data_IF_329783667487
#
_entry.id   IF_329783667487
#
_cell.length_a   1.000
_cell.length_b   1.000
_cell.length_c   1.000
_cell.angle_alpha   90.00
_cell.angle_beta   90.00
_cell.angle_gamma   90.00
#
_symmetry.space_group_name_H-M   'P 1'
#
loop_
_entity.id
_entity.type
_entity.pdbx_description
1 polymer ?
#
# COMPACT_ATOMS: atom_id res chain seq x y z
N UNK A 1 9.10 -16.51 16.05
CA UNK A 1 8.46 -15.56 16.14
C UNK A 1 9.44 -14.35 15.74
N UNK A 2 8.47 -13.57 15.14
CA UNK A 2 9.35 -12.45 14.10
C UNK A 2 8.65 -11.02 14.59
N UNK A 3 9.42 -10.74 15.74
CA UNK A 3 8.71 -9.59 16.83
C UNK A 3 9.94 -9.45 17.75
N UNK A 4 11.13 -9.29 17.15
CA UNK A 4 12.11 -9.05 18.65
C UNK A 4 12.94 -7.83 18.24
N UNK A 5 13.04 -7.03 16.80
CA UNK A 5 13.39 -5.66 16.69
C UNK A 5 12.28 -4.63 15.95
N UNK A 6 12.21 -3.34 17.01
CA UNK A 6 11.48 -2.63 17.02
C UNK A 6 11.20 -1.86 15.29
N UNK A 7 12.48 -2.05 14.80
CA UNK A 7 12.24 -1.96 13.63
C UNK A 7 11.61 -3.30 12.71
N UNK A 8 11.53 -4.22 12.67
CA UNK A 8 10.66 -5.82 12.27
C UNK A 8 9.35 -5.52 12.69
N UNK A 9 8.78 -5.35 13.88
CA UNK A 9 7.10 -5.32 14.14
C UNK A 9 6.83 -4.12 13.67
N UNK A 10 7.58 -2.97 14.29
CA UNK A 10 6.97 -1.83 12.95
C UNK A 10 6.58 -2.29 11.30
N UNK A 11 7.64 -2.43 10.51
CA UNK A 11 7.92 -2.88 9.20
C UNK A 11 6.65 -4.50 9.10
N UNK A 12 6.19 -5.20 9.92
CA UNK A 12 5.28 -6.45 10.21
C UNK A 12 3.65 -5.63 10.06
N UNK A 13 3.85 -4.80 11.03
CA UNK A 13 2.79 -3.98 11.51
C UNK A 13 1.80 -3.42 9.89
N UNK A 14 3.26 -2.37 9.69
CA UNK A 14 2.75 -2.08 8.56
C UNK A 14 2.53 -2.50 6.88
N UNK A 15 2.92 -3.68 6.95
CA UNK A 15 2.40 -4.68 6.16
C UNK A 15 1.38 -5.21 6.04
N UNK A 16 0.92 -5.71 7.29
CA UNK A 16 -0.27 -6.22 8.07
C UNK A 16 -1.43 -4.52 7.66
N UNK A 17 -0.98 -3.81 7.90
CA UNK A 17 -2.10 -2.56 7.99
C UNK A 17 -2.47 -2.49 6.35
N UNK A 18 -1.38 -2.60 5.52
CA UNK A 18 -1.64 -2.25 4.08
C UNK A 18 -2.50 -3.83 3.50
N UNK A 19 -2.51 -4.72 4.11
CA UNK A 19 -3.00 -5.57 3.15
C UNK A 19 -4.43 -5.76 3.92
N UNK A 20 -4.94 -5.39 4.65
CA UNK A 20 -6.44 -5.30 5.71
C UNK A 20 -6.63 -4.37 4.86
N UNK A 21 -6.03 -3.09 4.83
CA UNK A 21 -6.76 -1.97 3.90
C UNK A 21 -7.09 -2.02 2.46
N UNK A 22 -6.15 -3.04 1.76
CA UNK A 22 -6.12 -3.79 0.48
C UNK A 22 -7.69 -4.49 0.53
N UNK A 23 -7.97 -5.58 1.15
CA UNK A 23 -9.02 -5.87 1.67
C UNK A 23 -10.16 -5.88 2.11
N UNK A 24 -10.37 -4.48 2.77
CA UNK A 24 -11.28 -3.78 2.74
C UNK A 24 -12.15 -3.10 1.79
N UNK A 25 -10.90 -2.57 1.06
CA UNK A 25 -11.34 -2.18 -0.42
C UNK A 25 -11.28 -3.05 -1.55
N UNK A 26 -11.08 -3.92 -1.27
CA UNK A 26 -11.71 -5.14 -2.34
C UNK A 26 -10.66 -5.31 -3.41
N UNK A 27 -9.16 -4.96 -2.96
CA UNK A 27 -8.09 -5.00 -3.68
C UNK A 27 -7.80 -5.86 -3.59
N UNK A 28 -6.49 -6.56 -4.40
CA UNK A 28 -5.70 -8.16 -4.56
C UNK A 28 -4.20 -7.26 -3.65
N UNK A 29 -4.42 -7.88 -2.59
CA UNK A 29 -2.79 -6.73 -1.72
C UNK A 29 -1.68 -7.15 -2.38
N UNK A 30 -1.52 -8.47 -2.95
CA UNK A 30 -0.57 -7.99 -3.08
C UNK A 30 0.19 -7.07 -4.55
N UNK A 31 -0.73 -6.84 -5.64
CA UNK A 31 -0.84 -6.36 -6.65
C UNK A 31 -0.99 -4.40 -5.87
N UNK A 32 -1.72 -4.08 -5.25
CA UNK A 32 -1.59 -2.98 -4.25
C UNK A 32 -0.52 -2.75 -3.71
N UNK A 33 0.49 -3.73 -2.47
CA UNK A 33 2.00 -3.68 -2.81
C UNK A 33 2.74 -3.48 -3.43
N UNK A 34 2.96 -4.00 -4.47
CA UNK A 34 3.70 -4.20 -5.40
C UNK A 34 3.42 -2.38 -6.85
N UNK A 35 2.46 -2.23 -6.15
CA UNK A 35 2.44 -0.47 -7.25
C UNK A 35 2.71 0.22 -6.30
N UNK A 36 2.16 0.41 -4.98
CA UNK A 36 3.18 0.95 -3.66
C UNK A 36 4.49 1.30 -3.66
N UNK A 37 5.20 -0.13 -3.82
CA UNK A 37 6.30 -0.32 -4.03
C UNK A 37 7.30 0.27 -5.03
N UNK A 38 6.41 0.23 -6.49
CA UNK A 38 6.78 0.85 -7.63
C UNK A 38 6.61 2.43 -7.59
N UNK A 39 5.80 2.69 -6.84
CA UNK A 39 5.53 4.29 -7.21
C UNK A 39 5.86 5.10 -6.28
N UNK A 40 6.28 4.61 -5.11
CA UNK A 40 7.05 5.38 -3.90
C UNK A 40 8.34 6.02 -4.23
N UNK A 41 9.25 5.39 -5.08
CA UNK A 41 10.49 6.30 -5.31
C UNK A 41 9.98 7.13 -6.28
N UNK A 42 8.65 7.01 -7.23
CA UNK A 42 8.40 8.47 -7.96
C UNK A 42 7.76 9.41 -7.25
N UNK A 43 7.29 8.90 -5.98
CA UNK A 43 6.10 9.88 -5.00
C UNK A 43 7.26 11.17 -4.80
N UNK A 44 7.12 12.31 -5.92
CA UNK A 44 8.27 13.15 -4.61
C UNK A 44 6.92 14.85 -4.59
N UNK A 45 5.50 14.40 -4.93
CA UNK A 45 4.59 15.21 -4.55
C UNK A 45 3.68 14.49 -3.76
N UNK A 46 3.28 15.43 -2.89
CA UNK A 46 1.63 14.87 -1.78
C UNK A 46 0.62 14.21 -2.48
N UNK A 47 0.26 14.83 -3.77
CA UNK A 47 -0.74 14.14 -4.89
C UNK A 47 -0.17 12.74 -5.11
N UNK A 48 0.94 12.58 -5.64
CA UNK A 48 1.25 11.51 -5.77
C UNK A 48 1.45 10.40 -4.68
N UNK A 49 1.31 10.79 -3.24
CA UNK A 49 1.35 9.53 -2.06
C UNK A 49 -0.25 9.77 -2.10
N UNK A 50 -1.15 10.72 -2.60
CA UNK A 50 -2.52 10.28 -2.30
C UNK A 50 -3.13 9.14 -3.66
N UNK A 51 -2.62 9.37 -4.67
CA UNK A 51 -2.58 8.62 -5.68
C UNK A 51 -2.54 7.10 -5.45
N UNK A 52 -1.33 6.64 -4.51
CA UNK A 52 -1.30 5.43 -3.79
C UNK A 52 -2.42 5.13 -2.81
N UNK A 53 -3.04 5.98 -2.29
CA UNK A 53 -3.96 5.46 -1.03
C UNK A 53 -5.30 4.46 -1.46
N UNK A 54 -5.74 3.58 -1.01
CA UNK A 54 -6.19 2.78 -1.57
C UNK A 54 -7.76 3.05 -2.11
N UNK A 55 -8.30 3.91 -1.62
CA UNK A 55 -9.60 4.75 -2.29
C UNK A 55 -9.05 5.09 -4.10
N UNK A 56 -7.90 5.57 -4.26
CA UNK A 56 -7.67 6.33 -5.47
C UNK A 56 -7.45 4.88 -6.28
N UNK A 57 -6.75 3.89 -5.67
CA UNK A 57 -6.15 2.91 -6.29
C UNK A 57 -7.42 2.09 -7.42
N UNK A 58 -8.24 2.05 -6.39
CA UNK A 58 -9.21 2.02 -7.50
C UNK A 58 -10.18 2.66 -8.69
N UNK A 59 -9.57 4.31 -8.70
CA UNK A 59 -9.90 4.70 -9.64
C UNK A 59 -8.95 4.77 -10.66
N UNK A 60 -7.96 3.83 -10.62
CA UNK A 60 -6.99 4.22 -12.03
C UNK A 60 -7.35 2.76 -12.65
N UNK A 61 -8.52 1.79 -12.49
CA UNK A 61 -8.78 0.77 -12.61
C UNK A 61 -9.93 1.00 -13.76
N UNK A 62 -10.86 1.57 -13.67
CA UNK A 62 -12.19 2.65 -14.74
C UNK A 62 -11.69 3.16 -15.19
N UNK A 63 -10.90 3.69 -16.69
CA UNK A 63 -11.02 3.65 -17.59
C UNK A 63 -10.78 2.93 -18.86
N UNK A 64 -11.60 1.89 -18.94
CA UNK A 64 -11.68 1.45 -20.37
C UNK A 64 -13.38 0.97 -20.75
#
# INVERSE_FOLDING_TARGET
MLADTPAGADASAVHYGLIETAKLHGLEPYQYLNSIFKALPYAETVGDIEALLPWNFKAKEISH
#
